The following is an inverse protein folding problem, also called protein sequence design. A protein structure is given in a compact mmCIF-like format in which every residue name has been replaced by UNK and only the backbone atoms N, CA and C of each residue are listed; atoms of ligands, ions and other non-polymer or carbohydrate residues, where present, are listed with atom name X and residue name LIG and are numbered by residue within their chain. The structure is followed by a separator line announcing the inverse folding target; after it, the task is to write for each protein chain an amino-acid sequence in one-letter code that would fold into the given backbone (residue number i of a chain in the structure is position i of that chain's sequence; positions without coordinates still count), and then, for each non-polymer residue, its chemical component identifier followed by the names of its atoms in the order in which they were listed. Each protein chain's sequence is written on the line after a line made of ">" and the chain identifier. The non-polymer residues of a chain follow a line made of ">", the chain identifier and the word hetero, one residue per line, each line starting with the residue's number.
data_IF_421426435588
#
_entry.id   IF_421426435588
#
_cell.length_a   1.000
_cell.length_b   1.000
_cell.length_c   1.000
_cell.angle_alpha   90.00
_cell.angle_beta   90.00
_cell.angle_gamma   90.00
#
_symmetry.space_group_name_H-M   'P 1'
#
loop_
_entity.id
_entity.type
_entity.pdbx_description
1 polymer ?
#
# COMPACT_ATOMS: atom_id res chain seq x y z
N UNK A 1 6.21 9.07 3.65
CA UNK A 1 5.61 7.47 4.09
C UNK A 1 6.77 6.94 3.80
N UNK A 2 7.24 5.84 4.69
CA UNK A 2 7.99 4.12 4.79
C UNK A 2 7.60 3.37 4.64
N UNK A 3 7.27 2.62 3.15
CA UNK A 3 6.87 1.46 3.15
C UNK A 3 7.76 0.32 2.88
N UNK A 4 7.67 -1.00 4.02
CA UNK A 4 8.75 -1.78 3.49
C UNK A 4 7.59 -3.29 3.30
N UNK A 5 7.97 -4.03 2.30
CA UNK A 5 7.66 -5.58 1.88
C UNK A 5 8.44 -6.46 2.66
N UNK A 6 7.33 -7.42 3.18
CA UNK A 6 7.73 -8.64 3.86
C UNK A 6 7.24 -9.70 2.84
N UNK A 7 8.05 -10.69 2.41
CA UNK A 7 7.14 -11.74 2.03
C UNK A 7 6.98 -13.42 2.59
N UNK A 8 6.23 -13.75 2.83
CA UNK A 8 6.00 -15.42 3.78
C UNK A 8 6.96 -16.15 3.01
N UNK A 9 8.44 -16.60 3.48
CA UNK A 9 9.07 -18.22 3.25
C UNK A 9 9.42 -18.63 4.24
N UNK A 10 9.26 -19.86 4.10
CA UNK A 10 9.69 -20.81 5.79
C UNK A 10 9.08 -20.41 7.07
N UNK A 11 7.73 -20.16 6.97
CA UNK A 11 7.38 -20.21 7.72
C UNK A 11 7.23 -19.18 8.94
N UNK A 12 7.94 -17.58 8.02
CA UNK A 12 7.79 -16.47 8.55
C UNK A 12 7.71 -15.46 7.26
N UNK A 13 7.22 -14.10 7.93
CA UNK A 13 7.73 -13.18 7.04
C UNK A 13 9.48 -12.56 7.12
N UNK A 14 9.37 -12.52 5.92
CA UNK A 14 11.02 -12.00 5.43
C UNK A 14 10.65 -11.06 5.33
N UNK A 15 11.65 -9.84 4.85
CA UNK A 15 11.97 -8.53 4.48
C UNK A 15 12.32 -8.95 2.86
N UNK A 16 11.39 -8.32 2.23
CA UNK A 16 11.96 -8.77 0.76
C UNK A 16 12.06 -7.39 0.17
N UNK A 17 12.84 -7.14 -0.67
CA UNK A 17 13.56 -6.35 -1.10
C UNK A 17 12.97 -5.23 -1.84
N UNK A 18 11.56 -4.58 -1.61
CA UNK A 18 11.10 -3.45 -1.86
C UNK A 18 11.21 -2.64 -0.51
N UNK A 19 11.57 -1.36 -0.70
CA UNK A 19 11.32 -0.38 0.17
C UNK A 19 10.89 1.19 -0.77
N UNK A 20 10.08 1.77 -0.21
CA UNK A 20 9.13 2.26 -1.32
C UNK A 20 9.23 3.57 -0.20
N UNK A 21 9.86 4.87 -0.53
CA UNK A 21 9.77 6.31 0.43
C UNK A 21 8.90 7.23 -0.43
N UNK A 22 7.45 7.62 0.03
CA UNK A 22 6.79 8.15 -1.10
C UNK A 22 6.09 9.08 -0.54
N UNK A 23 6.14 10.32 -0.79
CA UNK A 23 4.79 11.51 -0.40
C UNK A 23 3.60 10.81 -0.29
N UNK A 24 2.57 10.71 0.65
CA UNK A 24 1.22 9.81 0.39
C UNK A 24 0.20 11.09 -0.62
N UNK A 25 0.21 12.43 -0.23
CA UNK A 25 -0.41 13.12 -1.12
C UNK A 25 0.39 13.29 -2.94
N UNK A 26 1.23 12.93 -3.03
CA UNK A 26 1.75 12.46 -4.78
C UNK A 26 1.50 11.31 -5.26
N UNK A 27 1.39 10.01 -3.92
CA UNK A 27 1.16 8.48 -4.27
C UNK A 27 -0.52 8.97 -4.77
N UNK A 28 -1.41 9.31 -3.53
CA UNK A 28 -2.75 9.78 -3.92
C UNK A 28 -3.12 10.27 -5.21
N UNK A 29 -3.07 11.75 -5.36
CA UNK A 29 -3.44 12.96 -5.95
C UNK A 29 -2.67 13.14 -7.61
N UNK A 30 -1.43 12.35 -7.47
CA UNK A 30 -0.67 12.84 -8.85
C UNK A 30 -0.45 11.31 -10.12
N UNK A 31 -0.10 10.50 -8.53
CA UNK A 31 0.29 9.67 -9.55
C UNK A 31 -0.35 8.02 -9.67
N UNK A 32 -1.33 7.91 -8.54
CA UNK A 32 -2.86 7.05 -8.29
C UNK A 32 -1.77 5.83 -8.06
N UNK A 33 -1.11 5.85 -7.44
CA UNK A 33 -0.21 4.85 -6.98
C UNK A 33 -1.10 3.70 -6.71
N UNK A 34 -0.95 1.88 -6.80
CA UNK A 34 -1.80 0.80 -6.65
C UNK A 34 -2.86 1.13 -6.22
N UNK A 35 -3.70 2.47 -7.28
CA UNK A 35 -5.30 2.57 -6.71
C UNK A 35 -5.58 3.32 -5.96
N UNK A 36 -4.59 3.72 -5.64
CA UNK A 36 -5.03 4.86 -4.52
C UNK A 36 -6.02 5.67 -4.83
N UNK A 37 -6.16 6.27 -5.81
CA UNK A 37 -7.46 7.40 -5.87
C UNK A 37 -8.71 6.83 -5.23
N UNK A 38 -8.93 5.38 -4.85
CA UNK A 38 -9.95 4.89 -3.94
C UNK A 38 -10.53 5.93 -2.73
N UNK A 39 -8.99 6.76 -2.40
CA UNK A 39 -8.90 6.95 -0.61
C UNK A 39 -9.98 8.37 -0.77
N UNK A 40 -9.88 8.99 -2.41
CA UNK A 40 -10.71 10.16 -2.64
C UNK A 40 -12.09 9.91 -2.77
N UNK A 41 -12.61 8.68 -3.30
CA UNK A 41 -14.11 8.17 -3.80
C UNK A 41 -15.04 8.51 -2.69
N UNK A 42 -15.34 7.89 -1.46
CA UNK A 42 -15.72 8.19 -0.20
C UNK A 42 -15.22 9.06 1.38
N UNK A 43 -13.86 9.17 1.03
CA UNK A 43 -13.15 9.81 1.92
C UNK A 43 -13.19 10.93 2.05
N UNK A 44 -13.06 11.95 3.11
CA UNK A 44 -12.53 13.41 3.27
C UNK A 44 -11.24 13.49 3.05
N UNK A 45 -10.36 12.78 2.59
CA UNK A 45 -9.27 12.50 2.96
C UNK A 45 -8.11 13.33 2.17
N UNK A 46 -7.62 14.46 2.49
CA UNK A 46 -6.81 15.53 2.03
C UNK A 46 -5.59 15.64 2.42
N UNK A 47 -4.39 16.24 1.81
CA UNK A 47 -2.96 16.11 1.95
C UNK A 47 -3.08 17.18 3.13
N UNK A 48 -3.65 18.36 3.46
CA UNK A 48 -3.40 19.30 4.69
C UNK A 48 -4.53 18.52 5.72
N UNK A 49 -3.55 17.57 6.81
CA UNK A 49 -4.96 16.98 7.74
C UNK A 49 -5.03 18.30 8.70
N UNK A 50 -5.89 18.87 9.02
CA UNK A 50 -6.01 19.55 9.79
C UNK A 50 -6.25 18.92 11.45
N UNK A 51 -5.79 19.32 12.83
CA UNK A 51 -5.98 18.75 13.95
C UNK A 51 -7.37 19.36 14.08
N UNK A 52 -7.99 18.21 14.69
CA UNK A 52 -9.83 17.91 15.36
C UNK A 52 -10.19 17.89 13.94
N UNK A 53 -10.18 17.51 13.36
CA UNK A 53 -11.04 16.76 12.29
C UNK A 53 -10.78 15.68 11.92
N UNK A 54 -12.12 14.80 12.20
CA UNK A 54 -12.26 13.44 11.39
C UNK A 54 -12.16 13.10 10.27
N UNK A 55 -11.31 12.59 9.86
CA UNK A 55 -10.88 11.60 8.94
C UNK A 55 -11.76 10.24 8.59
N UNK A 56 -12.33 10.16 7.57
CA UNK A 56 -12.76 8.77 6.80
C UNK A 56 -11.84 8.22 5.81
N UNK A 57 -11.91 6.92 6.21
CA UNK A 57 -11.22 6.30 4.54
C UNK A 57 -12.22 5.31 4.82
N UNK A 58 -12.87 5.47 3.18
CA UNK A 58 -13.60 4.11 3.16
C UNK A 58 -13.65 3.20 1.37
N UNK A 59 -13.70 2.06 1.61
CA UNK A 59 -13.45 0.71 0.10
C UNK A 59 -11.98 1.42 -0.17
N UNK A 60 -10.82 1.35 0.55
CA UNK A 60 -9.63 1.54 -0.25
C UNK A 60 -9.11 0.16 -0.51
N UNK A 61 -9.59 0.12 -1.68
CA UNK A 61 -8.79 -0.93 -2.95
C UNK A 61 -7.45 -0.91 -3.21
N UNK A 62 -6.76 -2.01 -3.00
CA UNK A 62 -5.53 -2.12 -4.19
C UNK A 62 -5.91 -2.88 -5.71
N UNK A 63 -5.23 -1.57 -6.53
CA UNK A 63 -5.74 -2.42 -7.60
C UNK A 63 -4.20 -3.37 -8.35
N UNK A 64 -4.59 -4.23 -8.20
CA UNK A 64 -3.66 -5.15 -8.33
C UNK A 64 -3.15 -5.07 -10.04
N UNK A 65 -3.93 -4.09 -10.96
CA UNK A 65 -3.19 -4.17 -12.59
C UNK A 65 -1.77 -2.65 -12.69
N UNK A 66 -1.86 -2.30 -11.07
CA UNK A 66 -1.30 -1.46 -10.97
C UNK A 66 0.28 -1.61 -9.87
N UNK A 67 -0.03 -2.74 -9.55
CA UNK A 67 1.56 -3.72 -9.09
C UNK A 67 2.69 -3.79 -10.32
N UNK A 68 3.90 -3.24 -9.48
CA UNK A 68 4.91 -4.04 -11.03
C UNK A 68 4.98 -5.29 -11.05
N UNK A 69 5.11 -5.60 -12.73
CA UNK A 69 5.25 -6.91 -12.64
C UNK A 69 6.03 -7.84 -12.79
N UNK A 70 7.37 -7.88 -11.86
CA UNK A 70 7.85 -8.60 -11.09
C UNK A 70 8.04 -9.22 -9.73
N UNK A 71 6.37 -8.39 -9.34
CA UNK A 71 6.40 -8.80 -8.13
C UNK A 71 5.91 -10.47 -8.15
N UNK A 72 6.60 -11.45 -7.89
CA UNK A 72 6.35 -12.74 -7.50
C UNK A 72 5.11 -13.21 -6.70
N UNK A 73 4.56 -14.07 -6.73
CA UNK A 73 2.79 -14.46 -6.67
C UNK A 73 4.00 -14.75 -4.84
N UNK A 74 2.58 -15.22 -3.84
CA UNK A 74 3.33 -15.20 -2.97
C UNK A 74 2.24 -14.49 -1.64
N UNK A 75 2.20 -14.66 -0.31
CA UNK A 75 1.55 -14.02 1.08
C UNK A 75 2.71 -12.64 1.31
N UNK A 76 2.50 -11.85 1.58
CA UNK A 76 2.79 -10.41 1.57
C UNK A 76 2.66 -9.90 3.12
N UNK A 77 3.48 -9.21 3.40
CA UNK A 77 3.07 -7.84 4.79
C UNK A 77 3.86 -7.12 4.28
N UNK A 78 2.59 -6.10 4.05
CA UNK A 78 2.98 -4.66 4.08
C UNK A 78 3.22 -4.09 5.52
N UNK A 79 4.06 -3.15 5.67
CA UNK A 79 4.65 -1.96 7.23
C UNK A 79 4.49 -0.59 5.87
N UNK A 80 3.73 0.07 6.75
CA UNK A 80 3.40 1.32 6.00
C UNK A 80 3.59 2.21 7.70
N UNK A 81 4.94 3.23 7.10
CA UNK A 81 5.20 4.00 8.16
C UNK A 81 4.61 5.26 8.03
N UNK A 82 3.55 6.07 8.97
CA UNK A 82 3.34 7.62 8.87
C UNK A 82 3.78 8.31 10.04
N UNK A 83 5.08 9.44 9.61
CA UNK A 83 5.28 10.46 10.35
C UNK A 83 4.47 11.75 10.57
N UNK A 84 3.14 11.43 11.96
CA UNK A 84 2.79 13.20 12.22
C UNK A 84 4.06 13.99 12.65
N UNK A 85 3.18 15.16 12.05
CA UNK A 85 3.99 16.91 12.30
C UNK A 85 4.34 16.73 14.17
N UNK A 86 3.69 15.98 15.16
CA UNK A 86 3.53 15.34 16.10
C UNK A 86 4.36 14.46 16.64
N UNK A 87 5.79 14.05 16.14
CA UNK A 87 6.70 13.02 16.74
C UNK A 87 5.89 11.86 16.79
N UNK A 88 4.66 11.57 16.66
CA UNK A 88 4.18 10.37 16.78
C UNK A 88 4.24 9.16 15.01
N UNK A 89 4.77 8.14 15.55
CA UNK A 89 4.75 7.14 13.90
C UNK A 89 3.68 6.42 13.91
N UNK A 90 1.93 6.47 13.30
CA UNK A 90 1.71 5.65 13.17
C UNK A 90 2.09 4.38 12.15
N UNK A 91 1.97 3.02 12.32
CA UNK A 91 2.55 1.67 11.91
C UNK A 91 1.37 1.07 11.63
N UNK A 92 1.29 0.84 10.05
CA UNK A 92 -0.17 -0.13 9.73
C UNK A 92 0.62 -1.69 8.78
N UNK A 93 0.00 -2.30 9.87
CA UNK A 93 0.53 -3.66 8.97
C UNK A 93 -0.69 -4.16 7.68
N UNK A 94 -0.74 -4.05 6.81
CA UNK A 94 -1.19 -5.04 5.51
C UNK A 94 -1.07 -6.13 5.01
N UNK A 95 -2.08 -6.99 5.04
CA UNK A 95 -1.70 -8.63 4.80
C UNK A 95 -2.46 -8.77 3.21
N UNK A 96 -1.53 -8.95 2.23
CA UNK A 96 -2.20 -9.38 1.12
C UNK A 96 -1.38 -10.16 0.45
N UNK A 97 -2.30 -11.54 -0.60
CA UNK A 97 -1.92 -12.52 -1.36
C UNK A 97 -2.14 -11.81 -2.85
N UNK A 98 -0.17 -12.39 -3.20
CA UNK A 98 -0.30 -12.23 -4.77
C UNK A 98 -0.55 -13.04 -5.17
N UNK A 99 -1.60 -13.68 -6.59
CA UNK A 99 -1.99 -14.81 -7.03
C UNK A 99 -1.91 -14.74 -8.90
N UNK A 100 -1.02 -14.76 -9.28
CA UNK A 100 -0.73 -14.33 -11.02
C UNK A 100 -2.15 -15.61 -11.51
N UNK A 101 -2.96 -15.49 -12.29
CA UNK A 101 -3.83 -17.09 -12.91
C UNK A 101 -2.50 -17.42 -13.84
N UNK A 102 -2.54 -18.55 -13.21
CA UNK A 102 -1.75 -19.75 -14.75
C UNK A 102 -2.79 -19.73 -16.34
N UNK A 103 -1.48 -18.91 -16.51
CA UNK A 103 -2.45 -18.66 -18.41
C UNK A 103 -1.34 -19.78 -19.02
N UNK A 104 -2.22 -21.12 -18.91
CA UNK A 104 -1.53 -22.39 -19.75
C UNK A 104 -1.53 -21.80 -21.46
N UNK A 105 -0.20 -21.20 -21.84
CA UNK A 105 -0.11 -21.10 -22.93
C UNK A 105 -0.10 -22.64 -23.83
N UNK A 106 -1.15 -22.83 -24.77
CA UNK A 106 -0.80 -24.22 -25.85
C UNK A 106 -0.09 -23.52 -26.93
N UNK A 107 1.40 -23.94 -27.01
CA UNK A 107 1.96 -24.06 -28.12
C UNK A 107 1.57 -25.29 -28.93
#
# INVERSE_FOLDING_TARGET
>A
IITQAYKFASNEYRLFPMRFEFNLCDAVFKYNMFGLESLQNCGNFTCSTEKGQTYHVCNWTLEQAKFPPYIPTGRYMMELQYLYLTDEVLVLHGYAGVVRPFVQKFH
#
